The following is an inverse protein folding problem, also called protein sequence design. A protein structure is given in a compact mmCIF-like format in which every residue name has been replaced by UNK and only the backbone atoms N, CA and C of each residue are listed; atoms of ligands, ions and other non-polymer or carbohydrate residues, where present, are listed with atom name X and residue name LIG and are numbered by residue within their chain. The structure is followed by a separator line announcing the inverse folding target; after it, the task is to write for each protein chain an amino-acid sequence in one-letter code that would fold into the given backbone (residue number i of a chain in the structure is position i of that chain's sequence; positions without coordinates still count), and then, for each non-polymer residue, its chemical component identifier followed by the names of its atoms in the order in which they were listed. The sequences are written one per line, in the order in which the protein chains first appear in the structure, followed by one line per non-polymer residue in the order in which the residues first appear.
data_IF_273509877113
#
_entry.id   IF_273509877113
#
_cell.length_a   1.000
_cell.length_b   1.000
_cell.length_c   1.000
_cell.angle_alpha   90.00
_cell.angle_beta   90.00
_cell.angle_gamma   90.00
#
_symmetry.space_group_name_H-M   'P 1'
#
loop_
_entity.id
_entity.type
_entity.pdbx_description
1 polymer ?
#
# COMPACT_ATOMS: atom_id res chain seq x y z
N UNK A 1 6.62 -4.11 14.37
CA UNK A 1 5.91 -3.23 13.51
C UNK A 1 4.79 -2.84 14.32
N UNK A 2 5.03 -1.74 14.89
CA UNK A 2 4.12 -0.75 15.60
C UNK A 2 3.29 -0.39 14.64
N UNK A 3 2.15 -0.43 14.35
CA UNK A 3 1.17 0.41 14.08
C UNK A 3 1.00 1.10 15.19
N UNK A 4 1.57 2.09 15.75
CA UNK A 4 0.94 2.98 17.09
C UNK A 4 -0.83 3.22 17.13
N UNK A 5 -1.39 2.37 17.31
CA UNK A 5 -3.04 2.49 17.37
C UNK A 5 -3.08 3.25 18.42
N UNK A 6 -3.82 4.56 18.33
CA UNK A 6 -4.14 5.47 18.74
C UNK A 6 -5.46 5.79 18.27
N UNK A 7 -6.38 6.09 19.13
CA UNK A 7 -7.66 6.55 18.49
C UNK A 7 -8.35 7.84 17.88
N UNK A 8 -8.59 8.15 17.04
CA UNK A 8 -8.87 9.25 15.98
C UNK A 8 -10.06 9.55 16.88
N UNK A 9 -10.10 11.36 17.28
CA UNK A 9 -11.21 12.02 17.36
C UNK A 9 -12.03 12.44 15.93
N UNK A 10 -12.49 11.39 15.57
CA UNK A 10 -13.69 11.33 14.24
C UNK A 10 -14.44 12.40 14.43
N UNK A 11 -15.01 12.65 15.40
CA UNK A 11 -15.65 13.91 15.98
C UNK A 11 -15.02 15.67 16.06
N UNK A 12 -14.10 15.69 15.22
CA UNK A 12 -14.07 17.25 15.20
C UNK A 12 -14.01 17.84 14.05
N UNK A 13 -14.73 18.57 14.05
CA UNK A 13 -15.03 19.53 12.78
C UNK A 13 -14.11 19.53 11.65
N UNK A 14 -12.82 19.91 11.51
CA UNK A 14 -11.64 19.30 10.82
C UNK A 14 -11.85 17.79 9.88
N UNK A 15 -11.85 17.20 10.59
CA UNK A 15 -11.92 15.70 10.18
C UNK A 15 -13.05 15.37 9.11
N UNK A 16 -14.49 15.97 10.07
CA UNK A 16 -15.55 15.86 9.43
C UNK A 16 -15.90 15.97 7.76
N UNK A 17 -15.39 17.86 8.10
CA UNK A 17 -15.29 18.59 6.73
C UNK A 17 -14.59 17.27 5.51
N UNK A 18 -12.79 17.21 5.89
CA UNK A 18 -12.38 16.61 5.29
C UNK A 18 -12.84 15.05 4.77
N UNK A 19 -13.63 14.27 5.52
CA UNK A 19 -14.25 13.11 4.73
C UNK A 19 -15.47 13.55 4.10
N UNK A 20 -16.16 14.51 4.33
CA UNK A 20 -17.33 15.06 3.91
C UNK A 20 -16.85 15.52 2.13
N UNK A 21 -15.72 15.85 2.25
CA UNK A 21 -14.81 16.43 0.46
C UNK A 21 -14.62 15.09 0.13
N UNK A 22 -13.91 14.01 0.66
CA UNK A 22 -13.92 12.58 -0.22
C UNK A 22 -15.33 12.16 -0.32
N UNK A 23 -16.30 12.16 0.07
CA UNK A 23 -17.41 11.39 0.25
C UNK A 23 -18.20 12.30 -1.42
N UNK A 24 -18.16 13.67 -1.49
CA UNK A 24 -18.31 14.38 -2.13
C UNK A 24 -17.54 13.99 -3.75
N UNK A 25 -16.24 13.68 -3.66
CA UNK A 25 -14.98 13.09 -4.48
C UNK A 25 -15.88 12.03 -5.14
N UNK A 26 -16.23 10.66 -4.46
CA UNK A 26 -16.19 9.91 -4.63
C UNK A 26 -18.03 9.24 -4.69
N UNK A 27 -18.52 10.51 -4.25
CA UNK A 27 -19.82 10.27 -5.34
C UNK A 27 -20.58 9.90 -6.34
N UNK A 28 -19.69 10.12 -7.16
CA UNK A 28 -19.86 9.78 -8.76
C UNK A 28 -19.02 8.48 -9.42
N UNK A 29 -19.17 7.23 -8.24
CA UNK A 29 -18.13 6.10 -8.44
C UNK A 29 -19.27 4.97 -7.44
N UNK A 30 -19.40 3.85 -8.14
CA UNK A 30 -20.26 2.76 -8.26
C UNK A 30 -18.89 1.97 -6.99
N UNK A 31 -19.43 1.18 -6.06
CA UNK A 31 -18.05 0.97 -4.49
C UNK A 31 -17.20 0.43 -5.12
N UNK A 32 -17.81 -0.62 -6.11
CA UNK A 32 -16.75 -1.58 -7.04
C UNK A 32 -15.44 -0.63 -7.84
N UNK A 33 -15.36 0.36 -7.94
CA UNK A 33 -15.09 1.14 -9.00
C UNK A 33 -13.80 1.72 -7.53
N UNK A 34 -14.06 2.10 -6.40
CA UNK A 34 -13.77 2.64 -5.46
C UNK A 34 -12.36 1.76 -4.87
N UNK A 35 -11.03 2.17 -5.10
CA UNK A 35 -10.34 1.34 -4.99
C UNK A 35 -9.32 2.25 -3.90
N UNK A 36 -8.88 1.81 -2.94
CA UNK A 36 -7.70 1.65 -1.82
C UNK A 36 -6.16 0.99 -2.13
N UNK A 37 -5.27 1.51 -2.15
CA UNK A 37 -4.14 0.95 -2.44
C UNK A 37 -3.12 1.40 -1.15
N UNK A 38 -2.64 0.63 -0.09
CA UNK A 38 -1.85 0.52 0.77
C UNK A 38 -0.30 -0.58 0.87
N UNK A 39 0.47 0.11 1.75
CA UNK A 39 2.02 -0.41 1.50
C UNK A 39 2.46 -1.30 3.10
N UNK A 40 2.40 -2.00 3.04
CA UNK A 40 2.87 -2.35 4.55
C UNK A 40 4.43 -3.85 4.58
N UNK A 41 5.11 -3.65 5.60
CA UNK A 41 6.46 -3.90 5.46
C UNK A 41 5.89 -5.43 6.58
N UNK A 42 6.98 -6.30 5.39
CA UNK A 42 7.24 -7.75 5.78
C UNK A 42 8.43 -8.36 6.49
N UNK A 43 8.29 -8.10 8.05
CA UNK A 43 9.90 -8.21 8.34
C UNK A 43 10.35 -9.58 8.91
N UNK A 44 10.55 -10.19 7.56
CA UNK A 44 10.68 -11.79 7.81
C UNK A 44 12.11 -12.61 9.06
N UNK A 45 12.92 -11.81 8.86
CA UNK A 45 13.80 -11.82 10.01
C UNK A 45 13.98 -11.64 11.54
N UNK A 46 12.96 -10.50 12.01
CA UNK A 46 12.82 -9.91 12.99
C UNK A 46 11.82 -10.74 13.91
N UNK A 47 13.16 -11.46 14.98
CA UNK A 47 12.22 -12.17 16.25
C UNK A 47 10.95 -11.72 16.73
N UNK A 48 10.15 -12.40 17.48
CA UNK A 48 9.44 -12.13 18.32
C UNK A 48 9.85 -11.20 19.25
N UNK A 49 8.33 -10.21 19.35
CA UNK A 49 8.76 -8.90 20.61
C UNK A 49 8.83 -9.90 22.00
N UNK A 50 8.24 -10.91 22.23
CA UNK A 50 7.96 -11.55 23.46
C UNK A 50 8.92 -12.61 23.47
N UNK A 51 9.86 -13.30 24.04
CA UNK A 51 10.31 -14.57 24.44
C UNK A 51 9.78 -15.02 25.80
N UNK A 52 9.38 -16.56 26.00
CA UNK A 52 9.23 -17.26 27.02
C UNK A 52 10.31 -17.05 28.36
N UNK A 53 11.11 -15.81 27.81
CA UNK A 53 12.22 -16.19 28.91
C UNK A 53 11.38 -14.46 29.79
N UNK A 54 11.62 -14.66 31.00
CA UNK A 54 11.55 -13.78 32.22
C UNK A 54 12.65 -13.31 31.93
N UNK A 55 13.35 -13.12 31.74
CA UNK A 55 15.21 -12.31 31.98
C UNK A 55 15.04 -11.81 30.60
N UNK A 56 15.72 -10.54 30.62
CA UNK A 56 15.68 -9.12 29.81
C UNK A 56 17.08 -10.06 28.99
N UNK A 57 17.04 -10.18 27.78
CA UNK A 57 18.40 -10.42 26.59
C UNK A 57 18.57 -9.42 26.10
N UNK A 58 19.63 -8.76 27.17
CA UNK A 58 20.01 -7.49 26.36
C UNK A 58 20.71 -7.51 25.34
N UNK A 59 20.69 -6.45 24.28
CA UNK A 59 21.78 -6.86 22.83
C UNK A 59 21.10 -7.15 21.89
N UNK A 60 20.11 -7.65 22.02
CA UNK A 60 19.61 -8.09 19.92
C UNK A 60 19.27 -6.72 19.29
N UNK A 61 19.59 -6.52 18.45
CA UNK A 61 19.47 -5.78 17.45
C UNK A 61 18.37 -5.81 16.20
N UNK A 62 17.47 -5.76 16.52
CA UNK A 62 15.87 -6.31 15.53
C UNK A 62 16.31 -5.96 13.99
N UNK A 63 16.20 -6.78 13.40
CA UNK A 63 16.97 -6.89 12.26
C UNK A 63 15.39 -6.25 11.41
N UNK A 64 16.02 -5.01 10.23
CA UNK A 64 15.08 -4.44 9.54
C UNK A 64 15.20 -4.94 8.44
N UNK A 65 15.45 -6.56 8.25
CA UNK A 65 15.30 -7.05 6.73
C UNK A 65 13.79 -6.73 6.35
N UNK A 66 13.18 -6.63 5.35
CA UNK A 66 11.88 -6.83 4.76
C UNK A 66 11.54 -6.79 3.36
N UNK A 67 10.29 -7.59 3.28
CA UNK A 67 9.66 -6.83 2.07
C UNK A 67 8.59 -5.77 2.01
N UNK A 68 8.67 -5.07 1.12
CA UNK A 68 7.55 -4.23 1.34
C UNK A 68 6.27 -4.53 0.04
N UNK A 69 5.27 -5.03 1.00
CA UNK A 69 4.13 -5.58 0.04
C UNK A 69 2.92 -4.66 -0.03
N UNK A 70 2.89 -3.87 -1.68
CA UNK A 70 1.54 -3.34 -1.86
C UNK A 70 0.36 -4.00 -1.97
N UNK A 71 -1.23 -3.50 -1.53
CA UNK A 71 -2.37 -4.59 -1.93
C UNK A 71 -3.24 -3.13 -2.27
N UNK A 72 -3.78 -4.02 -2.95
CA UNK A 72 -4.77 -3.26 -3.46
C UNK A 72 -6.57 -3.99 -3.62
N UNK A 73 -7.64 -3.00 -3.12
CA UNK A 73 -8.71 -3.80 -2.76
C UNK A 73 -9.81 -2.80 -3.25
N UNK A 74 -10.95 -3.03 -3.20
CA UNK A 74 -11.97 -2.34 -3.82
C UNK A 74 -13.11 -2.40 -2.48
N UNK A 75 -13.75 -0.97 -2.66
CA UNK A 75 -14.59 -0.66 -1.07
C UNK A 75 -15.40 -1.56 -0.69
N UNK A 76 -16.07 -2.47 -2.09
CA UNK A 76 -16.82 -3.28 -1.36
C UNK A 76 -16.45 -4.94 -1.06
N UNK A 77 -15.31 -4.85 -1.45
CA UNK A 77 -14.18 -6.15 -1.11
C UNK A 77 -14.25 -7.37 -1.92
N UNK A 78 -15.10 -7.23 -3.05
CA UNK A 78 -15.23 -8.22 -4.35
C UNK A 78 -14.27 -8.03 -5.02
N UNK A 79 -13.49 -6.97 -4.96
CA UNK A 79 -11.93 -6.94 -5.99
C UNK A 79 -10.69 -6.86 -4.97
N UNK A 80 -9.76 -8.00 -5.68
CA UNK A 80 -8.41 -7.63 -4.72
C UNK A 80 -7.75 -7.88 -5.59
N UNK A 81 -6.50 -6.96 -5.54
CA UNK A 81 -5.44 -7.03 -6.55
C UNK A 81 -4.53 -7.59 -6.39
N UNK A 82 -4.00 -8.29 -7.39
CA UNK A 82 -2.64 -9.00 -7.29
C UNK A 82 -1.82 -8.12 -6.51
N UNK A 83 -0.51 -8.78 -5.53
CA UNK A 83 0.54 -7.89 -4.87
C UNK A 83 1.39 -7.32 -5.42
N UNK A 84 2.15 -6.24 -4.94
CA UNK A 84 3.20 -5.85 -5.52
C UNK A 84 4.40 -5.88 -4.17
N UNK A 85 5.23 -6.57 -4.84
CA UNK A 85 6.25 -7.25 -3.52
C UNK A 85 7.84 -6.40 -4.22
N UNK A 86 8.20 -5.74 -3.08
CA UNK A 86 9.48 -5.27 -3.14
C UNK A 86 10.32 -5.53 -2.26
N UNK A 87 11.51 -6.52 -3.34
CA UNK A 87 12.68 -6.76 -2.22
C UNK A 87 14.33 -5.87 -2.21
N UNK A 88 15.17 -6.41 -1.53
CA UNK A 88 16.45 -5.57 -1.65
C UNK A 88 17.15 -5.90 -2.97
N UNK A 89 17.05 -7.04 -3.55
CA UNK A 89 17.86 -7.69 -4.88
C UNK A 89 16.98 -7.84 -5.76
N UNK A 90 17.75 -7.09 -6.75
CA UNK A 90 16.86 -7.53 -8.31
C UNK A 90 16.72 -9.09 -8.65
N UNK A 91 17.12 -9.87 -7.75
CA UNK A 91 17.44 -11.61 -8.48
C UNK A 91 17.30 -12.23 -7.05
N UNK A 92 16.61 -12.26 -6.23
CA UNK A 92 16.82 -13.35 -4.86
C UNK A 92 16.97 -14.71 -5.22
N UNK A 93 18.21 -15.13 -4.38
CA UNK A 93 18.81 -16.53 -5.09
C UNK A 93 17.52 -17.88 -4.73
N UNK A 94 16.62 -17.13 -3.96
CA UNK A 94 15.07 -18.30 -3.66
C UNK A 94 14.51 -18.37 -4.97
N UNK A 95 14.62 -17.35 -5.69
CA UNK A 95 14.15 -17.45 -7.01
C UNK A 95 14.47 -17.91 -8.05
N UNK A 96 14.87 -19.32 -8.12
CA UNK A 96 15.60 -19.84 -9.33
C UNK A 96 15.04 -19.78 -10.51
N UNK A 97 13.95 -19.59 -10.69
CA UNK A 97 13.70 -19.44 -12.37
C UNK A 97 13.07 -17.74 -12.36
N UNK A 98 13.60 -17.28 -13.14
CA UNK A 98 13.15 -15.60 -13.79
C UNK A 98 11.72 -15.63 -14.22
N UNK A 99 11.22 -16.36 -14.89
CA UNK A 99 9.81 -17.12 -15.08
C UNK A 99 8.41 -16.92 -14.64
N UNK A 100 8.70 -16.72 -13.47
CA UNK A 100 7.86 -17.54 -12.61
C UNK A 100 7.46 -15.61 -11.59
N UNK A 101 8.46 -14.69 -11.64
CA UNK A 101 8.73 -13.37 -11.19
C UNK A 101 7.85 -12.25 -12.48
N UNK A 102 7.74 -12.75 -13.15
CA UNK A 102 7.80 -11.57 -14.83
C UNK A 102 6.23 -12.33 -15.48
N UNK A 103 5.35 -12.10 -15.29
CA UNK A 103 4.27 -12.19 -16.18
C UNK A 103 2.76 -11.87 -15.01
N UNK A 104 2.40 -10.84 -15.72
CA UNK A 104 0.57 -10.01 -15.61
C UNK A 104 0.68 -9.64 -14.51
N UNK A 105 0.18 -8.66 -14.31
CA UNK A 105 -0.95 -7.74 -14.13
C UNK A 105 -2.08 -7.87 -13.13
N UNK A 106 -2.02 -6.48 -12.62
CA UNK A 106 -3.05 -6.28 -11.24
C UNK A 106 -4.36 -6.89 -11.49
N UNK A 107 -4.82 -7.17 -12.93
CA UNK A 107 -5.74 -7.96 -13.13
C UNK A 107 -5.86 -9.33 -13.48
N UNK A 108 -6.17 -10.87 -12.88
CA UNK A 108 -6.54 -12.04 -13.26
C UNK A 108 -5.85 -12.95 -13.58
N UNK A 109 -5.12 -13.87 -13.21
CA UNK A 109 -4.75 -14.96 -13.77
C UNK A 109 -3.82 -15.26 -12.35
N UNK A 110 -4.06 -16.83 -12.14
CA UNK A 110 -3.53 -18.09 -11.52
C UNK A 110 -1.83 -17.51 -11.33
N UNK A 111 -1.60 -16.76 -9.42
CA UNK A 111 -0.21 -17.07 -8.61
C UNK A 111 1.25 -16.18 -9.42
N UNK A 112 0.83 -15.10 -10.09
CA UNK A 112 1.98 -14.29 -10.04
C UNK A 112 2.74 -12.83 -9.34
N UNK A 113 3.49 -12.98 -8.66
CA UNK A 113 3.66 -11.41 -7.92
C UNK A 113 4.28 -10.68 -8.75
N UNK A 114 3.83 -9.35 -8.47
CA UNK A 114 4.85 -8.46 -9.23
C UNK A 114 5.59 -7.95 -8.38
N UNK A 115 6.90 -8.06 -8.58
CA UNK A 115 8.08 -8.18 -8.02
C UNK A 115 8.92 -7.32 -8.29
N UNK A 116 9.45 -6.02 -7.88
CA UNK A 116 10.50 -5.15 -7.67
C UNK A 116 11.49 -5.17 -7.10
N UNK A 117 12.35 -4.43 -7.30
CA UNK A 117 13.18 -4.00 -5.90
C UNK A 117 14.05 -2.80 -6.11
N UNK A 118 14.18 -2.59 -4.46
CA UNK A 118 15.23 -0.98 -4.57
C UNK A 118 16.22 -1.59 -3.24
N UNK A 119 17.24 -0.57 -3.07
CA UNK A 119 18.53 -0.07 -2.27
C UNK A 119 17.92 -1.37 -0.60
N UNK A 120 16.90 -0.60 -0.39
CA UNK A 120 16.05 -0.54 1.32
C UNK A 120 14.86 -1.49 1.18
N UNK A 121 14.36 -1.89 0.11
CA UNK A 121 13.11 -2.25 -0.23
C UNK A 121 11.87 -1.65 0.22
N UNK A 122 11.94 -0.31 -0.21
CA UNK A 122 10.41 0.35 0.11
C UNK A 122 9.87 0.63 -1.36
N UNK A 123 8.78 1.20 -1.40
CA UNK A 123 8.37 1.75 -2.37
C UNK A 123 8.97 2.88 -3.32
N UNK A 124 9.05 3.37 -4.37
CA UNK A 124 10.13 4.37 -4.68
C UNK A 124 8.91 4.74 -5.69
N UNK A 125 8.85 6.14 -6.72
CA UNK A 125 7.96 7.03 -7.00
C UNK A 125 8.40 6.25 -8.56
N UNK A 126 9.19 5.44 -8.96
CA UNK A 126 8.92 4.96 -10.45
C UNK A 126 8.31 3.63 -10.35
N UNK A 127 8.32 3.37 -9.20
CA UNK A 127 7.72 1.86 -9.15
C UNK A 127 6.25 1.67 -9.11
N UNK A 128 6.15 2.61 -7.94
CA UNK A 128 4.84 3.01 -7.98
C UNK A 128 3.98 3.88 -9.23
N UNK A 129 4.71 4.79 -9.98
CA UNK A 129 4.61 5.46 -11.44
C UNK A 129 3.94 4.42 -12.02
N UNK A 130 5.18 3.14 -12.34
CA UNK A 130 4.66 1.95 -13.42
C UNK A 130 3.78 1.33 -13.28
N UNK A 131 3.25 1.33 -11.67
CA UNK A 131 2.41 0.38 -11.56
C UNK A 131 1.13 1.11 -11.69
N UNK A 132 0.91 2.51 -11.45
CA UNK A 132 -0.57 2.46 -11.55
C UNK A 132 -0.63 2.95 -13.16
N UNK A 133 0.39 3.41 -13.92
CA UNK A 133 0.47 3.06 -15.22
C UNK A 133 -0.36 2.21 -16.11
N UNK A 134 -0.02 0.45 -15.08
CA UNK A 134 -0.29 -0.77 -15.18
C UNK A 134 -1.77 -0.89 -15.27
N UNK A 135 -2.26 -0.03 -14.35
CA UNK A 135 -3.37 -0.59 -13.41
C UNK A 135 -4.53 0.50 -14.76
N UNK A 136 -4.22 1.59 -14.60
CA UNK A 136 -4.93 2.60 -15.17
C UNK A 136 -5.06 1.93 -16.91
N UNK A 137 -4.39 1.32 -17.77
CA UNK A 137 -4.57 0.35 -18.59
C UNK A 137 -5.57 -0.88 -18.36
N UNK A 138 -5.25 -1.94 -17.09
CA UNK A 138 -6.03 -2.29 -16.92
C UNK A 138 -7.11 -2.55 -16.99
N UNK A 139 -7.91 -0.98 -15.87
CA UNK A 139 -9.70 -1.00 -15.73
C UNK A 139 -9.84 -0.67 -16.83
N UNK A 140 -9.06 0.24 -18.03
CA UNK A 140 -9.44 0.88 -19.15
C UNK A 140 -10.23 -0.19 -20.06
N UNK A 141 -9.56 -1.45 -19.93
CA UNK A 141 -9.87 -2.35 -20.59
C UNK A 141 -11.02 -2.75 -20.34
N UNK A 142 -11.22 -3.07 -19.18
CA UNK A 142 -12.53 -3.62 -18.37
C UNK A 142 -13.85 -2.33 -18.72
N UNK A 143 -13.25 -1.18 -19.94
CA UNK A 143 -14.32 0.52 -20.25
C UNK A 143 -14.70 0.49 -18.12
N UNK A 144 -13.93 0.29 -17.34
CA UNK A 144 -14.14 1.33 -15.64
C UNK A 144 -13.02 2.20 -15.71
N UNK A 145 -13.37 3.01 -14.48
CA UNK A 145 -12.92 4.60 -14.29
C UNK A 145 -13.53 4.36 -12.90
N UNK A 146 -12.06 3.99 -12.74
CA UNK A 146 -11.53 4.22 -10.77
C UNK A 146 -11.38 5.41 -10.21
N UNK A 147 -11.56 5.43 -8.94
CA UNK A 147 -11.60 6.51 -8.00
C UNK A 147 -10.69 5.52 -6.79
N UNK A 148 -8.94 6.24 -7.09
CA UNK A 148 -7.53 5.13 -6.37
C UNK A 148 -7.19 6.05 -5.05
N UNK A 149 -7.98 5.64 -4.12
CA UNK A 149 -7.43 6.54 -2.54
C UNK A 149 -6.04 6.09 -2.44
N UNK A 150 -5.08 6.89 -2.00
CA UNK A 150 -3.85 6.51 -1.90
C UNK A 150 -3.37 7.56 -0.43
N UNK A 151 -2.57 7.03 0.62
CA UNK A 151 -2.25 8.02 1.43
C UNK A 151 -1.33 9.14 0.77
N UNK A 152 -0.82 10.22 1.84
CA UNK A 152 -0.16 11.60 1.42
C UNK A 152 1.64 10.66 1.45
N UNK A 153 2.07 9.50 1.00
CA UNK A 153 3.46 9.38 0.88
C UNK A 153 3.88 10.43 -0.32
N UNK A 154 5.23 10.97 -0.30
CA UNK A 154 5.85 11.59 -1.63
C UNK A 154 6.01 10.52 -2.60
N UNK A 155 5.99 9.32 -2.61
CA UNK A 155 5.95 8.41 -3.65
C UNK A 155 4.71 8.03 -4.84
N UNK A 156 3.54 8.07 -3.85
CA UNK A 156 2.40 8.91 -4.55
C UNK A 156 2.33 9.52 -5.22
N UNK A 157 2.96 10.59 -5.85
CA UNK A 157 2.70 11.98 -5.82
C UNK A 157 3.67 11.55 -7.58
N UNK A 158 2.51 10.99 -8.18
CA UNK A 158 3.28 10.99 -9.57
C UNK A 158 2.42 12.07 -10.76
N UNK A 159 2.98 12.35 -11.43
CA UNK A 159 2.72 13.62 -12.58
C UNK A 159 2.31 12.98 -13.86
N UNK A 160 2.03 12.04 -13.96
CA UNK A 160 1.72 11.29 -15.47
C UNK A 160 0.48 11.37 -15.30
N UNK A 161 -0.52 11.53 -17.46
CA UNK A 161 -1.84 11.29 -17.56
C UNK A 161 -2.03 10.02 -16.93
N UNK A 162 -3.26 9.65 -16.50
CA UNK A 162 -4.13 8.83 -16.16
C UNK A 162 -5.75 8.93 -16.91
N UNK A 163 -6.23 7.81 -17.79
CA UNK A 163 -7.37 7.97 -18.41
C UNK A 163 -8.32 7.44 -17.84
N UNK A 164 -8.54 5.90 -16.51
CA UNK A 164 -8.99 5.45 -16.63
C UNK A 164 -9.02 5.52 -14.76
N UNK A 165 -8.12 5.94 -14.09
CA UNK A 165 -7.58 6.24 -12.74
C UNK A 165 -7.83 7.24 -12.24
N UNK A 166 -8.32 8.01 -11.57
CA UNK A 166 -8.75 9.05 -11.28
C UNK A 166 -7.99 9.22 -9.85
N UNK A 167 -6.90 9.39 -9.21
CA UNK A 167 -6.96 9.94 -7.71
C UNK A 167 -7.51 11.13 -7.24
N UNK A 168 -8.51 11.07 -6.27
CA UNK A 168 -9.17 12.38 -6.04
C UNK A 168 -8.18 13.19 -5.65
N UNK A 169 -7.54 12.54 -4.09
CA UNK A 169 -7.03 13.26 -3.26
C UNK A 169 -5.84 12.01 -2.64
N UNK A 170 -5.02 12.92 -1.39
CA UNK A 170 -4.02 12.11 -0.96
C UNK A 170 -4.25 12.46 0.54
N UNK A 171 -4.77 10.98 1.45
CA UNK A 171 -4.71 11.27 2.74
C UNK A 171 -3.55 11.70 3.70
N UNK A 172 -3.61 12.64 4.53
CA UNK A 172 -2.43 13.22 5.23
C UNK A 172 -2.21 11.49 6.48
N UNK A 173 -1.18 11.42 6.04
CA UNK A 173 -0.53 10.32 6.94
C UNK A 173 -0.52 10.76 8.36
N UNK A 174 -0.54 11.73 8.99
CA UNK A 174 -0.92 12.57 10.01
C UNK A 174 -2.51 12.64 10.86
N UNK A 175 -3.34 12.08 9.83
CA UNK A 175 -4.63 11.66 10.58
C UNK A 175 -4.38 10.29 11.66
N UNK A 176 -3.33 9.60 11.71
CA UNK A 176 -2.85 8.75 12.67
C UNK A 176 -1.98 9.97 13.98
N UNK A 177 -1.89 11.10 13.79
CA UNK A 177 -1.09 11.39 14.60
C UNK A 177 -1.40 12.75 15.83
N UNK A 178 -2.79 12.14 15.91
CA UNK A 178 -3.31 13.18 17.28
C UNK A 178 -3.55 12.34 18.34
N UNK A 179 -2.79 11.75 18.95
CA UNK A 179 -2.78 11.14 20.11
C UNK A 179 -1.28 11.53 20.93
N UNK A 180 -1.71 12.85 22.00
CA UNK A 180 -1.44 12.98 23.15
C UNK A 180 -2.59 13.74 23.99
N UNK A 181 -2.71 12.98 25.02
CA UNK A 181 -3.32 13.58 25.99
C UNK A 181 -3.09 12.64 27.30
N UNK A 182 -2.10 12.54 28.52
CA UNK A 182 -2.41 12.58 29.71
C UNK A 182 -2.99 10.88 29.97
N UNK A 183 -1.83 10.46 30.36
CA UNK A 183 -1.46 10.34 31.60
C UNK A 183 0.16 9.53 31.86
#
# INVERSE_FOLDING_TARGET
MYGESASVDISSENIQNELRKIEELLEPYDPVDIMNFDETGLYYQQPPRRTICSESLGGLKKSKTRLTVGLLCNSDGSYKGHPVVIGQHKSPKCFKTRANLLSMTAIGKKHEVEYHYSTNAWMTNEIFTAYVKKLDVAFGRQNGKIALLLDNASVHKTKIPLNNCRIPTYFKHDSYSIYKKSE
#
